data_IF_384984394963
#
_entry.id   IF_384984394963
#
_cell.length_a   1.000
_cell.length_b   1.000
_cell.length_c   1.000
_cell.angle_alpha   90.00
_cell.angle_beta   90.00
_cell.angle_gamma   90.00
#
_symmetry.space_group_name_H-M   'P 1'
#
loop_
_entity.id
_entity.type
_entity.pdbx_description
1 polymer ?
#
# COMPACT_ATOMS: atom_id res chain seq x y z
N UNK A 1 -27.23 -12.25 -7.28
CA UNK A 1 -27.95 -13.20 -8.47
C UNK A 1 -28.55 -12.74 -10.11
N UNK A 2 -28.98 -11.06 -9.54
CA UNK A 2 -29.71 -10.97 -10.78
C UNK A 2 -28.85 -10.05 -11.92
N UNK A 3 -27.27 -9.41 -11.45
CA UNK A 3 -26.30 -9.46 -12.43
C UNK A 3 -25.86 -10.15 -13.30
N UNK A 4 -25.94 -11.11 -13.01
CA UNK A 4 -25.15 -12.26 -13.90
C UNK A 4 -25.80 -12.28 -15.15
N UNK A 5 -27.52 -12.71 -15.13
CA UNK A 5 -28.25 -12.58 -15.79
C UNK A 5 -28.65 -11.73 -17.03
N UNK A 6 -28.44 -10.64 -15.87
CA UNK A 6 -28.21 -9.42 -17.32
C UNK A 6 -26.90 -10.20 -18.34
N UNK A 7 -25.89 -9.86 -17.58
CA UNK A 7 -24.59 -10.14 -18.59
C UNK A 7 -24.77 -10.94 -19.43
N UNK A 8 -25.21 -12.61 -18.97
CA UNK A 8 -25.45 -12.93 -19.95
C UNK A 8 -25.97 -12.94 -21.04
N UNK A 9 -27.67 -12.23 -21.15
CA UNK A 9 -28.23 -11.97 -22.12
C UNK A 9 -27.07 -10.79 -22.26
N UNK A 10 -26.77 -9.56 -22.35
CA UNK A 10 -25.75 -8.60 -23.33
C UNK A 10 -24.70 -8.90 -24.07
N UNK A 11 -24.15 -10.55 -23.18
CA UNK A 11 -23.41 -11.18 -24.29
C UNK A 11 -23.65 -12.41 -25.05
N UNK A 12 -24.70 -12.30 -25.73
CA UNK A 12 -25.73 -13.59 -26.20
C UNK A 12 -25.03 -14.81 -25.50
N UNK A 13 -25.37 -15.30 -24.28
CA UNK A 13 -24.20 -16.83 -23.96
C UNK A 13 -25.62 -17.64 -24.02
N UNK A 14 -26.75 -17.28 -25.01
CA UNK A 14 -27.98 -18.33 -24.88
C UNK A 14 -27.00 -19.63 -25.75
N UNK A 15 -27.22 -20.86 -25.43
CA UNK A 15 -26.47 -21.92 -26.22
C UNK A 15 -25.27 -22.01 -25.95
N UNK A 16 -24.47 -21.83 -25.40
CA UNK A 16 -22.99 -21.85 -25.55
C UNK A 16 -22.07 -20.88 -26.08
N UNK A 17 -22.60 -19.62 -26.80
CA UNK A 17 -21.81 -19.30 -27.57
C UNK A 17 -21.34 -17.80 -26.38
N UNK A 18 -20.70 -16.85 -27.14
CA UNK A 18 -20.55 -15.70 -26.31
C UNK A 18 -19.94 -14.19 -27.77
N UNK A 19 -21.02 -13.98 -27.84
CA UNK A 19 -21.04 -12.88 -29.05
C UNK A 19 -21.02 -13.50 -29.97
N UNK A 20 -20.18 -13.00 -31.90
CA UNK A 20 -19.76 -13.70 -32.69
C UNK A 20 -18.99 -14.53 -32.52
N UNK A 21 -17.98 -14.70 -31.73
CA UNK A 21 -16.91 -15.40 -31.59
C UNK A 21 -16.51 -16.97 -31.73
N UNK A 22 -15.57 -17.31 -32.83
CA UNK A 22 -15.00 -18.35 -32.69
C UNK A 22 -14.81 -18.72 -31.72
N UNK A 23 -14.13 -20.32 -31.42
CA UNK A 23 -13.42 -20.63 -30.25
C UNK A 23 -12.21 -19.72 -30.29
N UNK A 24 -11.48 -19.92 -31.67
CA UNK A 24 -10.02 -19.32 -32.17
C UNK A 24 -10.17 -17.47 -31.65
N UNK A 25 -11.02 -17.34 -32.21
CA UNK A 25 -11.16 -15.42 -32.11
C UNK A 25 -11.56 -15.35 -30.59
N UNK A 26 -12.03 -15.92 -29.93
CA UNK A 26 -12.40 -16.09 -28.26
C UNK A 26 -10.87 -16.16 -27.87
N UNK A 27 -10.18 -17.41 -27.84
CA UNK A 27 -9.28 -17.26 -27.40
C UNK A 27 -8.25 -16.07 -27.68
N UNK A 28 -7.73 -15.76 -28.57
CA UNK A 28 -6.90 -14.83 -28.65
C UNK A 28 -7.58 -12.99 -28.32
N UNK A 29 -8.66 -12.82 -28.11
CA UNK A 29 -9.18 -11.77 -27.67
C UNK A 29 -9.25 -11.85 -26.43
N UNK A 30 -9.33 -13.08 -25.62
CA UNK A 30 -8.75 -13.07 -23.84
C UNK A 30 -6.75 -12.97 -23.79
N UNK A 31 -6.56 -13.95 -24.64
CA UNK A 31 -5.29 -13.23 -24.58
C UNK A 31 -4.38 -12.22 -24.74
N UNK A 32 -4.89 -10.86 -25.29
CA UNK A 32 -4.97 -9.68 -25.54
C UNK A 32 -4.35 -8.94 -24.40
N UNK A 33 -5.84 -9.71 -23.16
CA UNK A 33 -5.78 -9.44 -22.25
C UNK A 33 -5.04 -9.76 -20.68
N UNK A 34 -4.19 -10.88 -21.66
CA UNK A 34 -3.09 -11.40 -20.70
C UNK A 34 -4.09 -12.64 -19.99
N UNK A 35 -5.12 -13.19 -20.53
CA UNK A 35 -6.17 -14.33 -19.67
C UNK A 35 -5.90 -15.69 -20.64
N UNK A 36 -5.78 -16.59 -20.12
CA UNK A 36 -5.98 -17.86 -20.88
C UNK A 36 -7.11 -18.39 -20.36
N UNK A 37 -8.57 -17.81 -20.50
CA UNK A 37 -9.75 -18.40 -20.72
C UNK A 37 -9.52 -19.87 -20.86
N UNK A 38 -8.87 -20.74 -20.91
CA UNK A 38 -9.30 -22.31 -21.50
C UNK A 38 -8.17 -23.12 -20.37
N UNK A 39 -7.01 -21.96 -19.93
CA UNK A 39 -6.46 -22.50 -18.49
C UNK A 39 -7.70 -23.47 -17.35
N UNK A 40 -7.80 -24.73 -18.07
CA UNK A 40 -8.34 -26.09 -16.66
C UNK A 40 -7.77 -25.89 -15.35
N UNK A 41 -6.81 -25.86 -15.19
CA UNK A 41 -6.48 -25.61 -13.37
C UNK A 41 -6.62 -24.21 -13.38
N UNK A 42 -6.61 -22.97 -13.73
CA UNK A 42 -7.02 -21.71 -13.09
C UNK A 42 -8.17 -21.33 -12.83
N UNK A 43 -9.32 -22.29 -14.02
CA UNK A 43 -11.04 -22.03 -14.12
C UNK A 43 -11.25 -23.10 -14.14
N UNK A 44 -11.19 -23.76 -13.28
CA UNK A 44 -12.05 -25.23 -13.25
C UNK A 44 -13.60 -24.89 -13.11
N UNK A 45 -14.39 -25.97 -13.63
CA UNK A 45 -15.52 -26.53 -13.05
C UNK A 45 -16.91 -25.70 -13.82
N UNK A 46 -16.64 -25.68 -15.56
CA UNK A 46 -17.73 -25.62 -16.50
C UNK A 46 -17.18 -26.20 -18.05
N UNK A 47 -17.83 -26.65 -18.83
CA UNK A 47 -17.82 -27.46 -19.67
C UNK A 47 -17.06 -26.57 -20.76
N UNK A 48 -16.38 -26.73 -22.06
CA UNK A 48 -15.28 -26.62 -22.91
C UNK A 48 -16.41 -25.50 -23.91
N UNK A 49 -17.66 -24.77 -23.50
CA UNK A 49 -18.07 -24.43 -24.48
C UNK A 49 -17.49 -22.66 -23.89
N UNK A 50 -17.70 -21.67 -24.23
CA UNK A 50 -17.06 -20.42 -24.71
C UNK A 50 -17.99 -19.91 -23.36
N UNK A 51 -19.13 -19.74 -23.37
CA UNK A 51 -20.29 -19.66 -22.44
C UNK A 51 -19.62 -19.88 -21.29
N UNK A 52 -19.17 -21.13 -20.49
CA UNK A 52 -18.75 -22.13 -19.98
C UNK A 52 -17.57 -21.72 -19.08
N UNK A 53 -16.39 -21.52 -20.28
CA UNK A 53 -15.15 -20.61 -19.83
C UNK A 53 -15.31 -19.41 -19.79
N UNK A 54 -16.21 -18.54 -20.04
CA UNK A 54 -16.68 -17.33 -19.17
C UNK A 54 -16.89 -17.45 -17.90
N UNK A 55 -18.37 -18.25 -17.96
CA UNK A 55 -18.41 -18.45 -16.63
C UNK A 55 -17.20 -19.25 -15.46
N UNK A 56 -16.67 -19.91 -15.92
CA UNK A 56 -15.22 -20.07 -15.48
C UNK A 56 -14.57 -18.82 -14.51
N UNK A 57 -14.25 -18.29 -15.27
CA UNK A 57 -13.39 -17.18 -15.23
C UNK A 57 -14.21 -16.14 -14.34
N UNK A 58 -15.82 -16.49 -14.70
CA UNK A 58 -16.53 -15.58 -13.43
C UNK A 58 -16.05 -16.25 -12.13
N UNK A 59 -15.94 -17.13 -12.06
CA UNK A 59 -15.64 -17.55 -10.43
C UNK A 59 -14.66 -17.99 -10.18
N UNK A 60 -13.00 -18.60 -11.07
CA UNK A 60 -11.93 -18.55 -10.36
C UNK A 60 -11.28 -17.46 -10.85
N UNK A 61 -11.46 -16.43 -11.98
CA UNK A 61 -10.38 -15.40 -12.16
C UNK A 61 -10.54 -14.31 -10.80
N UNK A 62 -9.62 -13.29 -10.91
CA UNK A 62 -9.71 -11.87 -9.95
C UNK A 62 -10.65 -11.12 -10.81
N UNK A 63 -10.82 -10.34 -9.31
CA UNK A 63 -11.79 -9.07 -9.77
C UNK A 63 -11.38 -8.51 -10.78
N UNK A 64 -10.30 -8.17 -11.04
CA UNK A 64 -9.65 -7.09 -12.01
C UNK A 64 -9.36 -8.03 -13.47
N UNK A 65 -9.75 -9.36 -13.75
CA UNK A 65 -9.79 -10.03 -14.39
C UNK A 65 -10.99 -10.20 -15.33
N UNK A 66 -11.74 -10.37 -14.36
CA UNK A 66 -13.20 -10.31 -14.53
C UNK A 66 -13.67 -8.83 -15.07
N UNK A 67 -13.40 -7.67 -14.21
CA UNK A 67 -13.35 -6.43 -15.15
C UNK A 67 -13.48 -6.31 -16.35
N UNK A 68 -11.68 -6.40 -16.41
CA UNK A 68 -11.00 -5.72 -17.66
C UNK A 68 -11.60 -6.96 -18.79
N UNK A 69 -11.77 -7.94 -18.73
CA UNK A 69 -12.59 -8.91 -19.79
C UNK A 69 -14.19 -8.45 -19.86
N UNK A 70 -14.79 -7.70 -19.01
CA UNK A 70 -16.30 -7.61 -19.58
C UNK A 70 -16.26 -6.15 -19.53
N UNK A 71 -14.95 -5.62 -19.67
CA UNK A 71 -15.37 -3.57 -19.92
C UNK A 71 -14.71 -4.15 -21.72
N UNK A 72 -13.56 -4.75 -21.87
CA UNK A 72 -13.44 -5.26 -23.20
C UNK A 72 -14.68 -6.02 -24.06
N UNK A 73 -15.17 -6.56 -23.50
CA UNK A 73 -16.54 -7.29 -24.18
C UNK A 73 -17.79 -6.46 -24.65
N UNK A 74 -17.89 -5.02 -23.76
CA UNK A 74 -18.72 -4.01 -23.65
C UNK A 74 -18.52 -2.97 -24.69
N UNK A 75 -16.88 -3.08 -24.77
CA UNK A 75 -16.49 -1.61 -25.88
C UNK A 75 -16.51 -2.73 -27.25
N UNK A 76 -16.23 -3.90 -27.06
CA UNK A 76 -16.79 -4.89 -28.77
C UNK A 76 -17.77 -5.00 -29.25
N UNK A 77 -19.22 -4.52 -27.85
CA UNK A 77 -20.23 -4.93 -28.52
C UNK A 77 -21.10 -3.56 -28.88
N UNK A 78 -20.38 -2.06 -28.54
CA UNK A 78 -20.47 -0.96 -28.70
C UNK A 78 -20.02 -0.65 -30.09
N UNK A 79 -18.43 -1.58 -30.40
CA UNK A 79 -18.40 -0.83 -31.86
C UNK A 79 -18.62 -1.92 -32.83
N UNK A 80 -19.54 -3.11 -32.49
CA UNK A 80 -20.71 -3.88 -33.58
C UNK A 80 -21.74 -3.23 -33.72
N UNK A 81 -22.68 -2.75 -32.44
CA UNK A 81 -23.49 -1.30 -32.57
C UNK A 81 -23.63 0.13 -33.42
N UNK A 82 -22.41 0.05 -33.36
CA UNK A 82 -21.94 1.35 -33.99
C UNK A 82 -21.78 1.55 -35.48
N UNK A 83 -21.63 0.38 -35.78
CA UNK A 83 -21.24 -0.52 -37.27
C UNK A 83 -21.87 -1.44 -37.77
N UNK A 84 -23.37 -1.65 -37.42
CA UNK A 84 -24.81 -2.33 -37.25
C UNK A 84 -24.40 -3.69 -37.69
N UNK A 85 -23.30 -5.03 -37.07
CA UNK A 85 -22.94 -5.89 -37.54
C UNK A 85 -23.15 -6.56 -35.87
N UNK A 86 -24.58 -5.96 -35.17
CA UNK A 86 -24.51 -7.07 -33.85
C UNK A 86 -25.02 -7.23 -34.67
N UNK A 87 -25.56 -9.10 -34.19
CA UNK A 87 -26.78 -10.05 -34.22
C UNK A 87 -27.72 -10.17 -33.71
N UNK A 88 -28.03 -9.13 -32.43
CA UNK A 88 -29.20 -9.19 -32.09
C UNK A 88 -29.02 -7.79 -31.40
N UNK A 89 -30.66 -7.47 -31.16
CA UNK A 89 -30.81 -6.25 -30.20
C UNK A 89 -30.20 -6.75 -28.45
N UNK A 90 -29.71 -5.36 -28.01
CA UNK A 90 -28.99 -5.14 -26.59
C UNK A 90 -29.80 -3.92 -26.48
N UNK A 91 -30.68 -3.88 -25.16
CA UNK A 91 -31.37 -3.05 -24.37
C UNK A 91 -30.51 -1.75 -23.94
N UNK A 92 -30.46 -0.18 -23.99
CA UNK A 92 -29.88 0.11 -23.30
C UNK A 92 -29.60 -0.01 -21.68
N UNK A 93 -30.59 0.11 -20.84
CA UNK A 93 -30.76 -0.42 -19.69
C UNK A 93 -30.08 -1.65 -19.22
N UNK A 94 -30.08 -2.58 -20.10
CA UNK A 94 -28.88 -3.91 -19.64
C UNK A 94 -27.25 -3.24 -19.79
N UNK A 95 -27.30 -2.45 -20.66
CA UNK A 95 -25.36 -1.92 -21.13
C UNK A 95 -25.44 -1.46 -20.32
N UNK A 96 -26.17 -0.47 -19.93
CA UNK A 96 -26.16 0.76 -18.66
C UNK A 96 -25.60 -0.46 -17.17
N UNK A 97 -26.54 -1.27 -17.13
CA UNK A 97 -26.22 -2.22 -15.71
C UNK A 97 -24.85 -2.94 -16.29
N UNK A 98 -24.75 -3.77 -17.16
CA UNK A 98 -23.27 -4.01 -17.76
C UNK A 98 -22.49 -3.22 -17.42
N UNK A 99 -22.15 -2.07 -17.99
CA UNK A 99 -21.07 -0.77 -17.33
C UNK A 99 -20.91 -0.69 -15.91
N UNK A 100 -22.38 -0.37 -15.23
CA UNK A 100 -22.17 0.00 -13.59
C UNK A 100 -21.25 -1.57 -13.33
N UNK A 101 -21.80 -2.54 -13.85
CA UNK A 101 -21.14 -3.72 -13.03
C UNK A 101 -19.72 -4.28 -13.13
N UNK A 102 -19.28 -3.73 -15.11
CA UNK A 102 -17.62 -3.67 -15.40
C UNK A 102 -16.87 -2.86 -14.42
N UNK A 103 -17.09 -1.50 -14.14
CA UNK A 103 -17.11 -0.32 -13.44
C UNK A 103 -16.83 -0.84 -12.06
N UNK A 104 -18.18 -1.28 -11.61
CA UNK A 104 -17.54 -1.30 -9.99
C UNK A 104 -16.80 -2.87 -9.77
N UNK A 105 -16.30 -3.83 -10.77
CA UNK A 105 -14.98 -4.87 -10.33
C UNK A 105 -13.63 -4.03 -10.62
N UNK A 106 -13.80 -3.23 -11.92
CA UNK A 106 -12.49 -2.33 -12.26
C UNK A 106 -12.18 -1.71 -10.98
N UNK A 107 -13.32 -0.87 -10.05
CA UNK A 107 -12.80 0.08 -9.12
C UNK A 107 -12.37 -1.10 -7.62
N UNK A 108 -13.21 -1.88 -7.48
CA UNK A 108 -12.55 -2.80 -6.72
C UNK A 108 -11.43 -3.66 -6.98
N UNK A 109 -11.28 -3.77 -8.06
CA UNK A 109 -9.61 -4.63 -8.19
C UNK A 109 -8.88 -3.37 -8.31
N UNK A 110 -8.92 -2.10 -8.20
CA UNK A 110 -8.52 -0.96 -8.42
C UNK A 110 -8.04 -0.47 -6.95
N UNK A 111 -9.09 -1.08 -5.88
CA UNK A 111 -9.06 -1.28 -4.42
C UNK A 111 -7.93 -2.45 -4.59
N UNK A 112 -6.76 -2.54 -3.40
CA UNK A 112 -6.24 -3.70 -3.34
C UNK A 112 -7.23 -4.21 -3.21
N UNK A 113 -6.83 -5.76 -3.69
CA UNK A 113 -8.11 -6.73 -3.16
C UNK A 113 -7.64 -7.22 -2.15
N UNK A 114 -8.99 -7.62 -1.42
CA UNK A 114 -9.10 -8.80 -0.05
C UNK A 114 -8.30 -9.43 0.01
N UNK A 115 -6.85 -9.78 -0.24
CA UNK A 115 -5.88 -10.93 0.58
C UNK A 115 -5.80 -9.80 1.73
N UNK A 116 -5.83 -10.24 3.40
CA UNK A 116 -5.74 -9.42 4.40
C UNK A 116 -3.49 -8.57 4.11
N UNK A 117 -3.76 -7.47 4.35
CA UNK A 117 -2.35 -7.27 4.00
C UNK A 117 -1.35 -7.56 5.12
N UNK A 118 -0.80 -8.66 5.01
CA UNK A 118 -0.10 -9.26 5.88
C UNK A 118 1.15 -8.36 5.13
N UNK A 119 1.45 -7.72 5.64
CA UNK A 119 2.33 -6.27 5.42
C UNK A 119 2.01 -5.82 4.36
N UNK A 120 2.27 -4.55 4.71
CA UNK A 120 1.63 -3.14 3.89
C UNK A 120 3.37 -2.91 3.35
N UNK A 121 4.42 -2.77 1.91
CA UNK A 121 5.30 -2.48 1.93
C UNK A 121 5.64 -1.23 1.12
N UNK A 122 6.47 -0.22 1.71
CA UNK A 122 7.30 1.04 1.13
C UNK A 122 8.34 0.62 0.72
N UNK A 123 8.51 1.74 -0.42
CA UNK A 123 9.95 1.89 -0.83
C UNK A 123 10.88 3.53 -1.30
N UNK A 124 11.28 3.61 -0.41
CA UNK A 124 12.00 4.63 -0.94
C UNK A 124 11.81 5.68 -2.19
N UNK A 125 11.25 6.67 -2.32
CA UNK A 125 11.15 7.54 -3.86
C UNK A 125 12.09 7.05 -4.70
N UNK A 126 12.01 6.57 -6.09
CA UNK A 126 12.53 6.66 -6.82
C UNK A 126 12.08 7.26 -8.36
N UNK A 127 12.24 7.87 -9.12
CA UNK A 127 12.05 8.62 -10.35
C UNK A 127 12.77 8.78 -11.45
N UNK A 128 12.00 8.40 -12.78
CA UNK A 128 13.14 8.02 -14.16
C UNK A 128 12.59 9.88 -14.58
N UNK A 129 13.85 10.38 -14.99
CA UNK A 129 13.28 12.06 -16.13
C UNK A 129 14.92 12.06 -17.11
N UNK A 130 14.32 12.27 -18.13
CA UNK A 130 15.65 12.38 -19.12
C UNK A 130 16.60 11.40 -19.43
N UNK A 131 16.40 10.15 -19.03
CA UNK A 131 17.34 8.82 -18.68
C UNK A 131 18.31 9.28 -17.39
N UNK A 132 17.65 9.66 -16.34
CA UNK A 132 18.23 9.97 -14.93
C UNK A 132 17.50 9.07 -14.19
N UNK A 133 17.68 8.36 -13.22
CA UNK A 133 17.40 7.93 -11.89
C UNK A 133 17.70 8.84 -10.94
N UNK A 134 16.93 9.58 -10.06
CA UNK A 134 16.74 9.95 -9.06
C UNK A 134 16.05 9.24 -8.52
N UNK A 135 17.38 8.74 -7.31
CA UNK A 135 17.06 7.78 -6.05
C UNK A 135 17.13 8.90 -4.54
N UNK A 136 16.24 8.91 -3.77
CA UNK A 136 16.29 9.46 -2.42
C UNK A 136 17.32 8.37 -1.49
N UNK A 137 17.96 9.26 -0.74
CA UNK A 137 18.35 8.35 0.37
C UNK A 137 17.46 8.14 1.35
N UNK A 138 17.38 6.94 2.04
CA UNK A 138 16.81 6.32 2.67
C UNK A 138 16.56 7.41 4.07
N UNK A 139 15.62 7.99 4.65
CA UNK A 139 15.38 8.87 5.73
C UNK A 139 15.78 8.39 6.74
N UNK A 140 15.82 7.86 7.73
CA UNK A 140 16.44 7.05 8.68
C UNK A 140 18.06 6.57 8.29
N UNK A 141 18.90 6.47 7.37
CA UNK A 141 20.04 6.41 7.07
C UNK A 141 20.57 7.81 6.73
N UNK A 142 19.79 8.93 5.89
CA UNK A 142 20.24 10.18 5.93
C UNK A 142 20.58 10.70 6.90
N UNK A 143 19.35 10.99 8.23
CA UNK A 143 19.59 11.53 9.28
C UNK A 143 20.88 10.94 10.38
N UNK A 144 20.79 9.63 10.06
CA UNK A 144 22.50 9.41 10.41
C UNK A 144 23.70 9.61 9.95
N UNK A 145 23.40 10.10 8.46
CA UNK A 145 24.72 10.11 7.80
C UNK A 145 25.24 12.05 7.22
N UNK A 146 24.08 12.47 7.75
CA UNK A 146 23.77 13.97 7.10
C UNK A 146 24.80 14.79 7.46
N UNK A 147 25.54 14.58 8.71
CA UNK A 147 26.29 15.13 9.53
C UNK A 147 28.01 14.93 8.03
N UNK A 148 28.01 14.07 8.18
CA UNK A 148 29.24 13.24 7.46
C UNK A 148 29.16 13.49 5.52
N UNK A 149 28.17 13.84 5.25
CA UNK A 149 27.31 14.15 3.85
C UNK A 149 28.23 15.74 3.83
N UNK A 150 27.69 16.61 4.76
CA UNK A 150 28.29 18.15 5.04
C UNK A 150 29.17 18.63 4.87
N UNK A 151 30.03 17.68 5.71
CA UNK A 151 31.59 17.79 5.92
C UNK A 151 32.70 17.18 4.59
N UNK A 152 31.52 16.57 3.92
CA UNK A 152 32.17 15.78 2.57
C UNK A 152 33.46 14.65 2.94
N UNK A 153 32.75 14.17 3.95
CA UNK A 153 33.55 13.04 4.43
C UNK A 153 32.96 11.76 4.04
N UNK A 154 33.02 11.56 2.72
CA UNK A 154 32.13 10.16 2.05
C UNK A 154 32.98 9.05 3.01
N UNK A 155 33.93 8.53 3.58
CA UNK A 155 33.86 7.16 4.31
C UNK A 155 33.52 7.13 5.34
N UNK A 156 33.30 7.87 6.57
CA UNK A 156 32.32 7.52 7.32
C UNK A 156 30.83 7.90 7.43
N UNK A 157 30.48 8.64 5.92
CA UNK A 157 29.02 8.25 5.74
C UNK A 157 28.62 6.93 4.62
N UNK A 158 29.40 6.40 4.25
CA UNK A 158 29.34 5.05 4.15
C UNK A 158 29.49 4.12 4.87
N UNK A 159 30.24 3.82 5.88
CA UNK A 159 30.50 3.34 7.35
C UNK A 159 29.18 3.11 8.14
N UNK A 160 28.71 4.41 8.22
CA UNK A 160 27.67 4.50 9.17
C UNK A 160 26.51 4.21 8.63
N UNK A 161 26.43 4.06 7.36
CA UNK A 161 24.96 3.88 6.65
C UNK A 161 24.86 2.31 6.66
N UNK A 162 26.19 1.54 6.61
CA UNK A 162 26.06 0.17 6.68
C UNK A 162 26.01 -0.11 8.30
N UNK A 163 26.65 0.76 9.16
CA UNK A 163 25.92 0.61 10.74
C UNK A 163 24.62 0.54 10.78
N UNK A 164 23.69 1.33 10.08
CA UNK A 164 22.08 1.52 10.30
C UNK A 164 21.44 0.78 10.01
N UNK A 165 21.97 0.12 8.42
CA UNK A 165 21.36 -1.38 8.08
C UNK A 165 21.52 -2.46 9.07
N UNK A 166 22.54 -2.74 9.63
CA UNK A 166 23.38 -4.39 10.48
C UNK A 166 22.70 -3.89 11.90
N UNK A 167 22.19 -2.85 12.33
CA UNK A 167 21.66 -2.09 13.60
C UNK A 167 20.09 -2.98 13.16
N UNK A 168 19.32 -2.42 12.49
CA UNK A 168 17.73 -2.66 11.78
C UNK A 168 18.15 -4.17 11.65
N UNK A 169 18.70 -5.08 11.28
CA UNK A 169 18.82 -6.08 11.52
C UNK A 169 19.03 -6.97 12.75
N UNK A 170 19.77 -6.48 13.88
CA UNK A 170 20.36 -7.05 14.80
C UNK A 170 18.34 -6.37 15.92
N UNK A 171 17.91 -5.32 15.81
CA UNK A 171 16.30 -5.30 16.10
C UNK A 171 15.57 -6.09 15.71
N UNK A 172 15.41 -6.48 14.68
CA UNK A 172 14.18 -7.11 14.03
C UNK A 172 14.95 -9.22 14.92
N UNK A 173 16.08 -9.12 14.59
CA UNK A 173 16.36 -10.39 14.46
C UNK A 173 17.25 -10.97 15.71
N UNK A 174 17.87 -9.55 16.52
CA UNK A 174 18.96 -10.12 17.57
C UNK A 174 20.22 -10.23 16.83
N UNK A 175 20.00 -10.20 15.55
CA UNK A 175 21.62 -10.76 15.20
C UNK A 175 22.32 -9.32 14.29
N UNK A 176 23.29 -8.68 14.18
CA UNK A 176 23.68 -7.59 12.99
C UNK A 176 24.37 -8.75 11.56
N UNK A 177 24.79 -9.69 12.34
CA UNK A 177 25.42 -10.88 11.20
C UNK A 177 24.17 -11.43 10.05
N UNK A 178 23.73 -10.95 9.07
CA UNK A 178 22.98 -11.23 8.02
C UNK A 178 23.25 -12.64 7.80
N UNK A 179 24.10 -13.82 7.75
CA UNK A 179 24.00 -15.12 7.54
C UNK A 179 23.05 -15.55 8.93
N UNK A 180 23.25 -14.99 10.19
CA UNK A 180 22.35 -15.33 11.30
C UNK A 180 21.04 -14.95 11.27
N UNK A 181 21.35 -13.38 11.10
CA UNK A 181 19.51 -12.53 11.08
C UNK A 181 18.70 -13.32 10.34
N UNK A 182 19.14 -13.85 9.31
CA UNK A 182 18.63 -14.36 7.62
C UNK A 182 17.81 -16.26 8.17
N UNK A 183 18.30 -16.27 9.32
CA UNK A 183 17.75 -17.71 9.75
C UNK A 183 16.14 -17.84 9.51
N UNK A 184 15.94 -19.21 8.84
CA UNK A 184 14.14 -19.45 8.88
C UNK A 184 13.40 -18.93 10.20
N UNK A 185 13.43 -18.86 11.66
CA UNK A 185 13.13 -18.69 12.50
C UNK A 185 13.04 -16.97 12.83
N UNK A 186 13.41 -16.08 11.87
CA UNK A 186 13.39 -14.56 11.85
C UNK A 186 13.02 -14.11 10.41
N UNK A 187 12.52 -14.82 9.57
CA UNK A 187 11.69 -14.57 8.34
C UNK A 187 10.95 -14.00 8.31
N UNK A 188 10.00 -14.02 9.18
CA UNK A 188 8.68 -13.41 9.48
C UNK A 188 8.77 -12.45 10.36
N UNK A 189 9.98 -11.86 11.21
CA UNK A 189 10.25 -10.88 11.69
C UNK A 189 10.71 -9.08 10.74
N UNK A 190 11.57 -10.52 9.58
CA UNK A 190 12.06 -9.15 8.55
C UNK A 190 10.94 -8.60 7.40
N UNK A 191 10.32 -10.01 7.39
CA UNK A 191 9.47 -10.39 6.30
C UNK A 191 7.69 -9.55 6.43
N UNK A 192 7.28 -9.87 7.24
CA UNK A 192 6.29 -9.96 7.97
C UNK A 192 5.42 -11.46 7.59
N UNK A 193 5.89 -12.14 7.11
CA UNK A 193 5.51 -13.57 6.81
C UNK A 193 5.95 -14.65 6.42
N UNK A 194 6.27 -15.30 6.57
CA UNK A 194 6.62 -16.56 5.50
C UNK A 194 6.52 -16.27 4.09
N UNK A 195 7.26 -16.96 3.15
CA UNK A 195 7.28 -17.09 1.98
C UNK A 195 6.14 -17.77 1.82
N UNK A 196 5.35 -17.16 0.79
CA UNK A 196 4.14 -18.14 -0.13
C UNK A 196 4.06 -19.21 -1.13
N UNK A 197 5.31 -18.62 -1.89
CA UNK A 197 6.10 -19.74 -3.18
C UNK A 197 7.16 -19.58 -3.32
N UNK A 198 7.64 -20.27 -3.80
CA UNK A 198 9.76 -20.32 -4.68
C UNK A 198 9.94 -18.68 -5.41
N UNK A 199 8.79 -18.24 -5.90
CA UNK A 199 9.26 -16.45 -6.70
C UNK A 199 9.69 -15.48 -4.67
N UNK A 200 8.86 -15.68 -3.98
CA UNK A 200 8.93 -14.92 -2.96
C UNK A 200 10.28 -15.64 -2.01
N UNK A 201 10.32 -16.95 -2.14
CA UNK A 201 11.46 -16.87 -1.54
C UNK A 201 12.94 -16.56 -2.14
N UNK A 202 13.16 -16.57 -3.32
CA UNK A 202 14.00 -16.11 -3.97
C UNK A 202 14.56 -14.69 -4.20
N UNK A 203 12.86 -14.46 -3.62
CA UNK A 203 13.36 -12.66 -3.41
C UNK A 203 13.43 -12.15 -1.60
N UNK A 204 13.45 -13.24 -0.78
CA UNK A 204 14.17 -13.19 -0.04
C UNK A 204 15.09 -13.51 0.42
N UNK A 205 15.85 -14.03 -0.73
CA UNK A 205 17.55 -14.99 -0.06
C UNK A 205 18.07 -13.84 -1.16
N UNK A 206 17.57 -13.51 -2.32
CA UNK A 206 18.38 -11.86 -2.61
C UNK A 206 18.15 -11.10 -1.85
N UNK A 207 17.36 -10.58 -1.14
CA UNK A 207 17.27 -9.28 0.40
C UNK A 207 18.70 -9.86 1.27
N UNK A 208 18.88 -11.35 0.93
CA UNK A 208 20.00 -11.88 2.52
C UNK A 208 21.21 -11.64 2.00
N UNK A 209 21.29 -12.08 0.51
CA UNK A 209 22.59 -11.71 -0.52
C UNK A 209 22.80 -10.22 -0.28
N UNK A 210 21.91 -8.97 -0.60
CA UNK A 210 22.40 -7.52 -0.56
C UNK A 210 22.98 -7.49 1.17
N UNK A 211 22.16 -7.85 1.76
CA UNK A 211 22.99 -7.50 3.19
C UNK A 211 24.09 -8.60 3.48
N UNK A 212 24.30 -9.50 2.71
CA UNK A 212 25.59 -9.76 2.89
C UNK A 212 27.01 -8.97 2.62
N UNK A 213 26.18 -8.86 1.27
CA UNK A 213 26.96 -7.81 0.54
C UNK A 213 27.62 -6.92 1.27
N UNK A 214 26.95 -5.87 2.49
CA UNK A 214 27.35 -4.70 3.11
C UNK A 214 28.23 -4.90 4.24
N UNK A 215 27.53 -6.37 5.00
CA UNK A 215 28.58 -7.09 6.09
C UNK A 215 30.50 -7.39 5.22
N UNK A 216 30.42 -8.00 3.95
CA UNK A 216 31.78 -8.11 3.63
C UNK A 216 32.36 -6.57 3.29
N UNK A 217 31.54 -5.99 2.13
CA UNK A 217 32.46 -4.76 2.12
C UNK A 217 32.52 -3.94 2.80
N UNK A 218 31.86 -3.99 4.28
CA UNK A 218 32.35 -3.05 5.58
C UNK A 218 33.82 -3.69 6.22
N UNK A 219 33.55 -4.87 6.24
CA UNK A 219 34.63 -5.96 6.66
C UNK A 219 36.11 -5.33 5.67
N UNK A 220 35.92 -5.05 4.18
CA UNK A 220 37.02 -4.79 3.46
C UNK A 220 37.33 -3.66 4.36
N UNK A 221 36.93 -2.31 4.33
CA UNK A 221 36.46 -1.43 4.66
C UNK A 221 37.50 -0.94 6.07
N UNK A 222 37.67 -2.02 6.87
CA UNK A 222 37.87 -1.60 8.25
C UNK A 222 39.13 -2.17 8.23
N UNK A 223 39.74 -2.73 6.92
CA UNK A 223 40.82 -3.72 7.23
C UNK A 223 42.01 -2.53 5.94
N UNK A 224 41.35 -1.40 5.26
CA UNK A 224 42.54 -0.63 4.03
C UNK A 224 42.06 0.61 4.80
N UNK A 225 43.66 0.84 5.35
CA UNK A 225 43.98 2.24 5.72
C UNK A 225 44.10 3.25 4.78
N UNK A 226 42.82 3.84 4.03
CA UNK A 226 43.03 4.73 2.71
C UNK A 226 41.64 5.23 3.27
N UNK A 227 41.97 6.89 3.35
CA UNK A 227 41.50 7.98 4.44
C UNK A 227 40.38 8.36 3.09
N UNK A 228 40.83 8.02 2.25
CA UNK A 228 40.10 9.09 0.10
C UNK A 228 39.16 8.21 0.22
N UNK A 229 37.35 7.90 0.10
CA UNK A 229 36.57 7.35 -0.84
C UNK A 229 36.29 8.68 -1.93
N UNK A 230 36.03 8.04 -3.24
CA UNK A 230 35.44 9.31 -4.36
C UNK A 230 34.17 9.30 -4.13
N UNK A 231 33.76 10.39 -4.17
CA UNK A 231 32.67 10.79 -3.38
C UNK A 231 31.23 10.00 -5.06
N UNK A 232 31.19 9.98 -5.64
CA UNK A 232 30.13 8.84 -6.66
C UNK A 232 30.18 7.91 -6.06
N UNK A 233 31.60 6.90 -5.86
CA UNK A 233 31.39 5.57 -5.22
C UNK A 233 30.93 5.58 -4.21
N UNK A 234 31.39 6.75 -3.28
CA UNK A 234 30.72 6.79 -1.68
C UNK A 234 28.90 6.77 -2.09
N UNK A 235 28.50 7.48 -2.88
CA UNK A 235 26.93 7.54 -3.06
C UNK A 235 26.41 6.50 -3.49
N UNK A 236 26.85 5.61 -4.64
CA UNK A 236 26.44 4.14 -5.16
C UNK A 236 26.48 3.35 -3.63
N UNK A 237 27.43 3.46 -2.82
CA UNK A 237 27.51 2.42 -1.82
C UNK A 237 26.01 3.26 -0.67
N UNK A 238 26.12 4.08 -0.39
CA UNK A 238 24.87 4.69 0.75
C UNK A 238 23.51 4.53 -0.23
N UNK A 239 23.69 4.17 -1.57
CA UNK A 239 22.14 4.26 -2.40
C UNK A 239 22.07 2.42 -2.41
N UNK A 240 23.07 1.39 -2.37
CA UNK A 240 22.79 0.37 -1.82
C UNK A 240 22.72 -0.25 -0.53
N UNK A 241 23.24 0.75 0.67
CA UNK A 241 22.71 0.75 2.11
C UNK A 241 21.09 0.74 1.96
N UNK A 242 20.95 2.46 1.23
CA UNK A 242 19.26 2.62 1.52
C UNK A 242 18.66 1.16 0.97
N UNK A 243 19.01 0.97 -0.20
CA UNK A 243 17.97 -0.24 -1.03
C UNK A 243 18.35 -1.37 -0.14
N UNK A 244 19.46 -2.19 0.79
CA UNK A 244 19.07 -2.96 1.69
C UNK A 244 17.94 -2.54 3.07
N UNK A 245 18.70 -1.70 2.99
CA UNK A 245 17.34 -0.88 4.99
C UNK A 245 16.44 -1.14 4.18
N UNK A 246 15.78 -0.37 2.78
CA UNK A 246 14.40 -0.03 2.90
C UNK A 246 13.67 -1.46 2.71
N UNK A 247 14.88 -2.81 2.13
CA UNK A 247 14.25 -3.82 1.79
C UNK A 247 13.86 -4.83 3.24
N UNK A 248 14.21 -4.32 4.34
CA UNK A 248 14.02 -5.13 5.66
C UNK A 248 13.42 -4.39 6.45
N UNK A 249 13.01 -3.05 6.33
CA UNK A 249 12.06 -2.65 7.36
C UNK A 249 10.91 -2.34 6.39
N UNK A 250 10.86 -2.41 5.16
CA UNK A 250 9.53 -2.07 4.45
C UNK A 250 8.32 -2.90 5.23
N UNK A 251 8.43 -3.73 5.91
CA UNK A 251 7.30 -4.56 6.37
C UNK A 251 7.09 -4.48 8.21
N UNK A 252 5.91 -3.97 8.32
CA UNK A 252 5.70 -3.68 9.56
C UNK A 252 4.32 -4.75 9.81
N UNK A 253 4.99 -5.70 11.53
CA UNK A 253 4.84 -7.03 11.63
C UNK A 253 2.64 -6.67 12.13
N UNK A 254 1.74 -7.73 11.43
CA UNK A 254 0.56 -7.51 11.89
C UNK A 254 0.42 -7.71 13.45
N UNK A 255 1.69 -8.27 14.79
CA UNK A 255 0.81 -7.97 15.91
C UNK A 255 1.89 -6.97 16.20
N UNK A 256 2.75 -6.14 15.64
CA UNK A 256 3.05 -4.10 16.15
C UNK A 256 2.00 -4.01 15.51
N UNK A 257 1.53 -4.10 14.59
CA UNK A 257 0.32 -3.00 14.35
C UNK A 257 -0.77 -3.50 14.93
N UNK A 258 -1.73 -4.63 15.59
CA UNK A 258 -2.37 -4.63 15.98
C UNK A 258 -1.91 -4.33 17.96
N UNK A 259 -0.82 -4.62 18.41
CA UNK A 259 -0.58 -4.13 19.35
C UNK A 259 -0.23 -2.31 19.98
N UNK A 260 -0.27 -1.48 18.73
CA UNK A 260 -0.53 -0.78 18.92
C UNK A 260 -1.46 0.03 18.36
N UNK A 261 -2.95 -0.07 17.64
CA UNK A 261 -3.82 -0.25 17.85
C UNK A 261 -4.67 -0.68 19.06
N UNK A 262 -4.03 -1.49 19.41
CA UNK A 262 -5.34 -2.16 21.16
C UNK A 262 -4.65 -1.29 21.77
N UNK A 263 -3.36 -0.57 21.97
CA UNK A 263 -2.34 0.74 23.07
C UNK A 263 -3.46 1.79 22.54
N UNK A 264 -4.06 2.40 21.57
CA UNK A 264 -4.55 3.06 21.23
C UNK A 264 -6.19 3.36 21.62
N UNK A 265 -6.89 2.06 21.27
CA UNK A 265 -8.06 2.07 21.75
C UNK A 265 -8.69 1.88 23.12
N UNK A 266 -7.61 1.23 24.36
CA UNK A 266 -7.41 1.38 25.49
C UNK A 266 -7.20 2.76 25.93
N UNK A 267 -6.65 3.27 25.64
CA UNK A 267 -6.12 4.70 25.94
C UNK A 267 -7.32 5.37 25.64
N UNK A 268 -7.96 5.42 24.46
CA UNK A 268 -9.27 6.33 24.01
C UNK A 268 -10.35 5.91 25.22
N UNK A 269 -10.58 4.56 25.40
CA UNK A 269 -11.76 4.35 26.31
C UNK A 269 -10.98 4.72 27.79
N UNK A 270 -10.20 4.97 27.92
CA UNK A 270 -10.02 5.51 29.36
C UNK A 270 -10.31 6.65 29.78
N UNK A 271 -10.83 7.42 28.88
CA UNK A 271 -10.98 8.89 28.91
C UNK A 271 -12.52 8.90 28.68
N UNK A 272 -13.37 9.52 29.17
CA UNK A 272 -14.48 10.66 29.07
C UNK A 272 -14.34 11.64 27.85
N UNK A 273 -15.56 11.36 26.87
CA UNK A 273 -15.35 12.37 26.15
C UNK A 273 -15.00 14.34 26.28
N UNK A 274 -16.02 14.16 27.03
CA UNK A 274 -14.88 15.82 27.89
C UNK A 274 -13.37 16.25 27.91
N UNK A 275 -12.89 14.76 29.13
CA UNK A 275 -11.73 14.68 29.17
C UNK A 275 -10.68 14.65 28.03
N UNK A 276 -11.11 13.63 26.68
CA UNK A 276 -10.52 13.45 25.81
C UNK A 276 -9.94 14.59 25.08
N UNK A 277 -10.81 15.50 24.28
CA UNK A 277 -10.64 16.49 23.75
C UNK A 277 -9.54 17.35 24.04
N UNK A 278 -9.32 17.26 25.37
CA UNK A 278 -8.72 18.18 26.27
C UNK A 278 -7.04 18.16 25.83
N UNK A 279 -6.95 16.61 26.03
CA UNK A 279 -5.50 16.12 25.97
C UNK A 279 -5.15 15.54 24.58
N UNK A 280 -6.56 15.50 23.52
CA UNK A 280 -6.20 15.13 22.44
C UNK A 280 -5.63 16.73 21.12
N UNK A 281 -5.91 17.60 21.66
CA UNK A 281 -5.90 18.76 21.27
C UNK A 281 -4.00 19.12 21.08
N UNK A 282 -3.58 19.15 22.28
CA UNK A 282 -2.01 19.25 22.62
C UNK A 282 -1.43 17.92 22.44
N UNK A 283 -1.99 16.67 21.85
CA UNK A 283 -0.99 15.63 21.61
C UNK A 283 -0.62 14.99 23.31
N UNK A 284 -1.33 15.60 23.98
CA UNK A 284 -0.46 14.98 25.44
C UNK A 284 -1.19 13.64 25.71
N UNK A 285 -1.80 12.81 25.11
CA UNK A 285 -2.06 11.52 25.20
C UNK A 285 -1.26 10.48 25.08
N UNK A 286 -0.23 11.00 23.95
CA UNK A 286 0.82 10.22 23.69
C UNK A 286 2.01 10.05 24.57
N UNK A 287 1.89 10.85 25.43
CA UNK A 287 2.94 11.08 26.77
C UNK A 287 2.96 9.94 27.47
N UNK A 288 1.76 9.40 27.72
CA UNK A 288 0.93 8.21 28.80
C UNK A 288 1.76 7.11 28.20
N UNK A 289 1.92 6.61 26.79
CA UNK A 289 1.58 5.46 25.82
C UNK A 289 3.60 5.16 26.41
N UNK A 290 3.57 3.70 26.25
CA UNK A 290 4.93 2.91 25.89
C UNK A 290 4.46 2.48 24.88
N UNK A 291 4.82 2.91 24.28
CA UNK A 291 5.26 3.08 23.07
C UNK A 291 6.20 1.59 22.35
N UNK A 292 6.11 0.87 21.21
CA UNK A 292 7.20 -0.23 20.93
C UNK A 292 8.36 0.68 20.19
N UNK A 293 9.50 0.48 20.27
CA UNK A 293 10.35 1.07 19.57
C UNK A 293 10.48 1.41 18.64
N UNK A 294 9.82 0.29 17.38
CA UNK A 294 10.04 0.32 16.32
C UNK A 294 8.90 1.60 15.91
N UNK A 295 8.23 2.36 16.68
CA UNK A 295 7.46 3.58 15.82
C UNK A 295 8.68 4.56 15.63
N UNK A 296 9.58 4.53 16.17
CA UNK A 296 10.94 5.70 16.41
C UNK A 296 11.30 5.44 15.02
N UNK A 297 11.18 4.42 13.95
CA UNK A 297 12.00 4.35 12.64
C UNK A 297 10.30 5.44 11.90
N UNK A 298 10.73 6.58 10.62
CA UNK A 298 10.00 7.14 10.11
C UNK A 298 9.49 6.68 9.14
N UNK A 299 10.01 5.46 8.68
CA UNK A 299 9.38 4.42 7.41
C UNK A 299 7.74 3.63 8.07
N UNK A 300 8.39 3.08 9.25
CA UNK A 300 7.03 2.01 10.03
C UNK A 300 5.87 3.08 10.57
N UNK A 301 6.32 4.78 10.70
CA UNK A 301 5.31 5.66 11.09
C UNK A 301 4.54 6.02 9.85
N UNK A 302 5.20 5.83 8.47
CA UNK A 302 4.48 6.20 7.02
C UNK A 302 3.96 4.75 6.96
N UNK A 303 4.21 3.89 6.93
CA UNK A 303 3.42 2.56 6.51
C UNK A 303 2.42 2.70 7.79
N UNK A 304 2.14 2.40 8.64
CA UNK A 304 1.10 3.15 9.64
C UNK A 304 0.14 4.19 9.26
N UNK A 305 0.94 5.13 8.60
CA UNK A 305 0.49 6.66 8.33
C UNK A 305 -0.77 6.03 6.90
N UNK A 306 -0.06 4.99 6.11
CA UNK A 306 -0.53 4.66 4.71
C UNK A 306 -1.84 3.63 5.06
N UNK A 307 -1.81 2.84 6.01
CA UNK A 307 -2.68 1.06 6.35
C UNK A 307 -4.21 2.64 6.71
N UNK A 308 -3.90 3.38 7.58
CA UNK A 308 -4.60 4.20 8.62
C UNK A 308 -5.58 5.09 7.84
N UNK A 309 -4.83 5.63 7.01
CA UNK A 309 -5.63 6.60 6.21
C UNK A 309 -6.42 5.82 5.06
N UNK A 310 -6.13 4.99 4.28
CA UNK A 310 -6.52 3.94 3.49
C UNK A 310 -8.40 3.26 4.36
N UNK A 311 -7.92 3.08 6.04
CA UNK A 311 -8.76 2.47 6.62
C UNK A 311 -9.58 3.50 7.20
N UNK A 312 -9.62 4.97 7.07
CA UNK A 312 -10.11 5.79 7.83
C UNK A 312 -11.83 6.25 7.49
N UNK A 313 -12.35 5.99 8.30
CA UNK A 313 -13.83 6.21 8.14
C UNK A 313 -14.24 6.93 8.73
N UNK A 314 -15.41 8.31 8.98
CA UNK A 314 -15.34 9.04 9.44
C UNK A 314 -17.58 9.02 9.35
N UNK A 315 -17.96 7.62 8.94
CA UNK A 315 -19.55 7.22 9.00
C UNK A 315 -20.08 6.66 9.92
N UNK A 316 -18.86 6.08 10.90
CA UNK A 316 -19.58 5.00 11.77
C UNK A 316 -20.07 5.57 13.05
N UNK A 317 -18.95 6.86 13.42
CA UNK A 317 -19.54 7.08 14.96
C UNK A 317 -18.18 7.81 15.80
N UNK A 318 -18.92 8.77 16.22
CA UNK A 318 -17.88 9.29 17.10
C UNK A 318 -16.99 9.05 18.02
N UNK A 319 -16.63 7.88 18.04
CA UNK A 319 -15.39 6.87 18.98
C UNK A 319 -14.93 6.56 17.68
N UNK A 320 -15.21 6.21 16.75
CA UNK A 320 -14.67 5.40 15.27
C UNK A 320 -13.62 6.68 15.10
N UNK A 321 -14.50 7.60 14.85
CA UNK A 321 -13.98 8.90 14.38
C UNK A 321 -12.37 9.37 15.02
N UNK A 322 -12.98 9.45 16.47
CA UNK A 322 -11.45 9.90 17.33
C UNK A 322 -10.50 8.63 17.22
N UNK A 323 -10.61 7.32 17.44
CA UNK A 323 -9.84 5.89 17.07
C UNK A 323 -8.97 6.25 15.98
N UNK A 324 -9.57 6.99 14.69
CA UNK A 324 -8.73 7.06 13.79
C UNK A 324 -7.87 7.94 13.33
N UNK A 325 -8.31 9.10 14.22
CA UNK A 325 -7.72 10.69 14.35
C UNK A 325 -6.61 10.61 15.56
N UNK A 326 -6.74 9.67 16.78
CA UNK A 326 -5.64 9.51 17.37
C UNK A 326 -4.87 8.86 16.27
N UNK A 327 -4.87 7.44 15.74
CA UNK A 327 -4.01 6.77 15.05
C UNK A 327 -2.95 7.44 13.74
N UNK A 328 -4.21 8.34 13.10
CA UNK A 328 -3.30 9.49 12.56
C UNK A 328 -2.45 10.41 13.11
N UNK A 329 -2.66 11.16 14.38
CA UNK A 329 -1.69 11.85 15.36
C UNK A 329 -0.46 11.18 15.55
N UNK A 330 -0.72 9.68 15.95
CA UNK A 330 0.72 9.17 16.38
C UNK A 330 1.39 9.30 15.26
N UNK A 331 1.52 9.07 13.87
CA UNK A 331 2.30 9.10 12.78
C UNK A 331 1.88 10.24 12.06
N UNK A 332 1.48 11.65 12.52
CA UNK A 332 1.58 12.96 12.55
C UNK A 332 3.05 13.72 11.54
N UNK A 333 3.83 13.14 12.13
CA UNK A 333 5.28 13.82 11.35
C UNK A 333 5.06 13.28 9.75
N UNK A 334 4.76 12.05 9.54
CA UNK A 334 4.54 10.94 8.08
C UNK A 334 3.32 11.86 7.22
N UNK A 335 2.18 12.66 7.88
CA UNK A 335 1.76 13.05 7.18
C UNK A 335 1.61 14.60 5.89
N UNK A 336 1.55 14.41 4.85
CA UNK A 336 1.41 15.36 3.95
C UNK A 336 0.54 15.88 3.61
N UNK A 337 0.33 17.55 2.61
CA UNK A 337 -0.78 18.26 2.82
C UNK A 337 -1.93 17.38 1.96
N UNK A 338 -1.24 17.05 1.07
CA UNK A 338 -1.91 15.91 0.10
C UNK A 338 -2.99 14.70 0.67
N UNK A 339 -2.36 14.01 2.12
CA UNK A 339 -3.04 13.46 2.97
C UNK A 339 -3.86 13.74 3.72
N UNK A 340 -4.06 15.21 4.47
CA UNK A 340 -4.71 16.01 5.18
C UNK A 340 -6.22 16.51 4.20
N UNK A 341 -5.60 16.48 2.58
CA UNK A 341 -6.63 16.73 1.67
C UNK A 341 -7.74 16.09 0.80
N UNK A 342 -6.60 14.71 1.25
CA UNK A 342 -7.77 13.02 1.09
C UNK A 342 -8.39 13.21 2.72
N UNK A 343 -8.28 13.16 3.73
CA UNK A 343 -8.70 13.02 4.83
C UNK A 343 -10.16 14.10 5.11
N UNK A 344 -10.09 15.19 4.65
CA UNK A 344 -11.16 16.06 4.35
C UNK A 344 -11.61 16.14 3.50
N UNK A 345 -11.96 15.16 2.48
CA UNK A 345 -12.60 14.62 1.06
C UNK A 345 -13.43 13.48 1.77
N UNK A 346 -13.14 12.63 2.91
CA UNK A 346 -13.64 11.50 2.97
C UNK A 346 -15.27 11.67 3.65
N UNK A 347 -16.26 10.66 3.34
CA UNK A 347 -17.58 11.50 3.74
C UNK A 347 -17.34 11.33 5.68
N UNK A 348 -18.62 12.21 5.77
CA UNK A 348 -18.36 12.42 7.36
C UNK A 348 -20.09 11.79 7.84
N UNK A 349 -21.17 11.93 6.64
CA UNK A 349 -22.63 11.42 7.50
C UNK A 349 -22.47 10.35 7.31
N UNK A 350 -23.35 10.12 8.63
CA UNK A 350 -23.96 8.90 8.79
C UNK A 350 -25.28 8.13 7.75
N UNK A 351 -25.59 7.27 7.50
CA UNK A 351 -26.67 6.32 6.96
C UNK A 351 -28.43 7.38 7.25
N UNK A 352 -28.09 7.65 8.30
CA UNK A 352 -29.17 9.18 9.06
C UNK A 352 -28.74 10.23 8.83
N UNK A 353 -28.21 10.65 8.25
CA UNK A 353 -28.13 12.16 8.14
C UNK A 353 -27.14 13.19 9.09
N UNK A 354 -26.65 12.26 10.09
CA UNK A 354 -25.66 12.88 11.25
C UNK A 354 -24.61 12.80 10.46
N UNK A 355 -23.70 14.14 10.89
CA UNK A 355 -22.69 13.99 10.71
C UNK A 355 -21.84 13.49 11.80
N UNK A 356 -20.22 12.74 11.41
CA UNK A 356 -19.93 11.83 12.91
C UNK A 356 -18.34 11.93 13.00
N UNK A 357 -17.89 13.00 12.53
CA UNK A 357 -16.40 13.87 12.20
C UNK A 357 -15.63 14.39 13.52
N UNK A 358 -16.31 13.59 15.00
CA UNK A 358 -16.38 14.38 16.08
C UNK A 358 -14.62 14.53 16.18
N UNK A 359 -13.67 15.43 16.85
CA UNK A 359 -12.30 15.48 16.79
C UNK A 359 -11.63 15.76 15.51
N UNK A 360 -12.10 16.01 14.46
CA UNK A 360 -11.64 16.37 12.57
C UNK A 360 -10.45 17.47 12.83
N UNK A 361 -11.83 18.49 13.47
CA UNK A 361 -11.17 19.92 13.79
C UNK A 361 -10.31 20.34 14.64
N UNK A 362 -10.32 19.59 15.98
CA UNK A 362 -9.17 19.46 16.91
C UNK A 362 -8.53 18.77 16.31
N UNK A 363 -7.50 17.95 15.88
CA UNK A 363 -6.89 16.92 14.91
C UNK A 363 -6.02 17.98 14.38
N UNK A 364 -6.97 19.06 12.91
CA UNK A 364 -6.62 19.85 12.65
C UNK A 364 -5.66 21.02 13.09
N UNK A 365 -5.91 21.75 13.94
CA UNK A 365 -5.37 22.33 14.88
C UNK A 365 -4.67 21.83 15.90
N UNK A 366 -4.04 20.80 16.09
CA UNK A 366 -3.03 19.96 16.02
C UNK A 366 -1.83 20.16 15.31
N UNK A 367 -2.37 19.18 14.02
CA UNK A 367 -1.64 19.11 12.92
C UNK A 367 -1.04 21.14 12.23
N UNK A 368 -2.25 22.09 12.44
CA UNK A 368 -1.42 23.35 12.43
C UNK A 368 -0.09 23.99 12.95
N UNK A 369 -0.46 23.77 14.36
CA UNK A 369 0.41 23.90 15.35
C UNK A 369 1.53 23.69 15.40
N UNK A 370 1.57 21.79 14.82
CA UNK A 370 2.71 21.11 14.99
C UNK A 370 3.46 20.88 13.98
N UNK A 371 3.09 20.90 12.75
CA UNK A 371 3.58 20.48 11.44
C UNK A 371 2.15 21.77 10.19
N UNK A 372 2.78 23.07 10.86
CA UNK A 372 2.39 23.96 9.53
C UNK A 372 1.85 23.96 8.21
N UNK A 373 3.02 22.97 7.95
CA UNK A 373 3.45 22.87 6.23
C UNK A 373 2.56 21.76 5.43
N UNK A 374 1.68 21.39 6.25
CA UNK A 374 0.98 20.39 6.31
C UNK A 374 -0.58 20.60 6.45
N UNK A 375 -0.74 22.02 6.20
CA UNK A 375 -2.31 22.56 6.51
C UNK A 375 -2.32 22.83 5.06
N UNK A 376 -3.48 22.74 4.50
CA UNK A 376 -3.94 23.39 3.01
C UNK A 376 -5.00 24.54 3.23
N UNK A 377 -5.10 25.49 2.18
CA UNK A 377 -6.27 26.67 2.72
C UNK A 377 -7.62 26.04 2.68
N UNK A 378 -8.25 24.59 2.81
CA UNK A 378 -9.69 23.71 2.85
C UNK A 378 -9.50 23.64 3.98
N UNK A 379 -8.13 23.41 5.15
CA UNK A 379 -8.16 23.06 6.00
C UNK A 379 -7.85 24.04 7.20
N UNK A 380 -7.48 25.30 6.70
CA UNK A 380 -7.58 27.05 7.02
C UNK A 380 -8.96 26.99 7.74
N UNK A 381 -9.60 27.27 6.30
CA UNK A 381 -11.12 27.54 6.45
C UNK A 381 -12.06 26.64 7.23
N UNK A 382 -11.46 25.28 7.49
CA UNK A 382 -12.39 24.60 8.53
C UNK A 382 -12.07 24.80 9.69
N UNK A 383 -10.57 24.98 10.06
CA UNK A 383 -10.45 25.39 11.49
C UNK A 383 -11.17 26.94 11.99
N UNK A 384 -11.03 28.02 10.70
CA UNK A 384 -11.88 28.82 10.82
C UNK A 384 -13.08 29.08 11.27
N UNK A 385 -13.73 28.48 10.30
CA UNK A 385 -15.21 28.01 10.44
C UNK A 385 -15.84 27.64 12.35
N UNK A 386 -14.89 27.41 13.24
CA UNK A 386 -15.24 27.25 14.69
C UNK A 386 -15.58 27.91 15.50
N UNK A 387 -14.95 29.35 14.89
CA UNK A 387 -15.32 30.51 15.77
C UNK A 387 -17.10 30.90 15.82
#
# INVERSE_FOLDING_TARGET
MSDKVVLEAVLGMSGGHVLDFSNESFGAFFHDLGIDVYDAERYPGFGDSKANRLRALWRGGTEDEVGRSLQALIEYIEAKRLTGFLSYEVNDESMDRARAVAGRLAESAKRPADTPPSSVSFTTEATVTNNKIQIEIHEDIYAHISRYLETEDNFHAVEESYKVVREALREKTGSEKATDAFKPDNIPALFGHEPSGQAEKDFFDGVKYLNMAIQFLRNEKSHTLATSMERNLALHYISLASLAYDLITRYVSDDLIQEVEDLITAERRSYSATRFYGVFRDGRWLDRLSLPSDLSSASVRRVLKDKWLGEADFTRSYDDSNIVLMRLQMVADALSKSDIELLLALPIVDGNGFTQEAGLTTFLEYMQQKYPATISAKAEARIAGRH
#
